data_IF_162245096283
#
_entry.id   IF_162245096283
#
_cell.length_a   1.000
_cell.length_b   1.000
_cell.length_c   1.000
_cell.angle_alpha   90.00
_cell.angle_beta   90.00
_cell.angle_gamma   90.00
#
_symmetry.space_group_name_H-M   'P 1'
#
loop_
_entity.id
_entity.type
_entity.pdbx_description
1 polymer ?
#
# COMPACT_ATOMS: atom_id res chain seq x y z
N UNK A 1 -6.54 3.55 33.69
CA UNK A 1 -5.28 2.83 33.22
C UNK A 1 -4.86 3.82 32.41
N UNK A 2 -3.08 4.16 31.73
CA UNK A 2 -2.33 4.81 30.97
C UNK A 2 -1.88 4.18 29.89
N UNK A 3 -1.94 4.54 28.92
CA UNK A 3 -1.00 3.96 27.79
C UNK A 3 0.53 5.03 27.68
N UNK A 4 1.56 3.85 28.16
CA UNK A 4 2.87 4.68 28.30
C UNK A 4 3.25 4.44 26.55
N UNK A 5 3.06 3.72 25.34
CA UNK A 5 3.75 3.86 24.00
C UNK A 5 2.28 2.94 23.09
N UNK A 6 1.91 4.08 22.25
CA UNK A 6 1.76 3.93 21.13
C UNK A 6 2.49 3.74 20.06
N UNK A 7 2.36 2.80 18.64
CA UNK A 7 2.96 2.96 17.26
C UNK A 7 2.28 2.63 16.70
N UNK A 8 2.01 3.15 15.63
CA UNK A 8 1.47 3.43 14.34
C UNK A 8 2.30 2.75 13.20
N UNK A 9 1.13 1.75 12.06
CA UNK A 9 1.94 1.52 11.14
C UNK A 9 1.39 2.55 9.88
N UNK A 10 2.03 2.92 9.11
CA UNK A 10 2.14 4.26 7.93
C UNK A 10 1.17 3.59 6.72
N UNK A 11 0.77 3.08 6.34
CA UNK A 11 0.09 2.88 4.95
C UNK A 11 -1.07 2.28 5.63
N UNK A 12 -2.42 3.01 5.15
CA UNK A 12 -3.37 2.65 5.37
C UNK A 12 -3.92 3.17 6.98
N UNK A 13 -3.16 2.99 7.46
CA UNK A 13 -3.14 3.78 8.80
C UNK A 13 -2.81 5.10 9.13
N UNK A 14 -1.69 5.70 8.90
CA UNK A 14 -1.44 7.52 8.88
C UNK A 14 -1.69 7.83 7.44
N UNK A 15 -1.06 7.11 6.66
CA UNK A 15 -1.28 7.79 5.27
C UNK A 15 -2.07 6.92 4.48
N UNK A 16 -3.66 7.71 3.34
CA UNK A 16 -4.02 6.82 2.70
C UNK A 16 -3.34 6.73 1.36
N UNK A 17 -1.90 5.96 1.12
CA UNK A 17 -0.69 5.54 0.11
C UNK A 17 -1.98 4.76 -0.87
N UNK A 18 -3.04 4.47 -1.00
CA UNK A 18 -3.29 3.50 -2.08
C UNK A 18 -3.33 3.69 -3.53
N UNK A 19 -3.86 5.19 -3.86
CA UNK A 19 -3.49 5.55 -4.83
C UNK A 19 -1.87 6.08 -5.32
N UNK A 20 -1.46 6.39 -4.44
CA UNK A 20 0.38 6.81 -5.53
C UNK A 20 1.02 4.98 -4.97
N UNK A 21 0.53 4.26 -4.46
CA UNK A 21 1.17 2.87 -4.67
C UNK A 21 0.39 1.89 -5.74
N UNK A 22 -0.83 2.55 -5.97
CA UNK A 22 -1.50 1.93 -7.26
C UNK A 22 -0.55 2.27 -8.94
N UNK A 23 -0.19 3.76 -8.90
CA UNK A 23 0.12 4.72 -10.11
C UNK A 23 1.87 3.91 -9.91
N UNK A 24 2.87 3.80 -8.76
CA UNK A 24 4.07 3.23 -8.52
C UNK A 24 3.76 1.39 -9.42
N UNK A 25 3.38 0.63 -9.20
CA UNK A 25 2.92 -0.45 -9.30
C UNK A 25 2.11 -0.56 -10.62
N UNK A 26 1.74 -0.22 -11.47
CA UNK A 26 1.45 0.45 -12.85
C UNK A 26 2.37 0.50 -13.75
N UNK A 27 3.21 1.55 -13.40
CA UNK A 27 4.10 2.15 -13.75
C UNK A 27 4.81 0.86 -14.41
N UNK A 28 5.43 0.29 -13.22
CA UNK A 28 6.28 -1.12 -13.47
C UNK A 28 5.65 -1.95 -14.51
N UNK A 29 4.51 -2.68 -13.91
CA UNK A 29 3.75 -3.11 -14.64
C UNK A 29 3.54 -2.95 -16.67
N UNK A 30 3.68 -1.67 -16.51
CA UNK A 30 3.37 -0.97 -17.85
C UNK A 30 4.63 -1.52 -18.64
N UNK A 31 5.65 -0.84 -18.07
CA UNK A 31 7.25 -1.20 -18.46
C UNK A 31 7.42 -2.84 -18.62
N UNK A 32 7.21 -3.61 -17.95
CA UNK A 32 6.89 -5.40 -18.20
C UNK A 32 5.80 -5.76 -19.37
N UNK A 33 5.20 -4.76 -19.86
CA UNK A 33 3.94 -4.71 -21.01
C UNK A 33 2.91 -5.59 -20.21
N UNK A 34 2.45 -5.52 -18.75
CA UNK A 34 1.49 -6.20 -17.93
C UNK A 34 0.29 -5.73 -17.71
N UNK A 35 -1.05 -5.82 -17.98
CA UNK A 35 -2.06 -5.40 -17.64
C UNK A 35 -2.18 -4.66 -16.19
N UNK A 36 -2.90 -3.56 -16.40
CA UNK A 36 -2.66 -2.55 -14.87
C UNK A 36 -3.42 -3.31 -14.18
N UNK A 37 -3.16 -3.03 -12.56
CA UNK A 37 -3.97 -3.35 -11.23
C UNK A 37 -5.05 -2.19 -10.90
N UNK A 38 -6.37 -2.45 -10.50
CA UNK A 38 -7.19 -1.67 -10.06
C UNK A 38 -6.75 -0.65 -8.76
N UNK A 39 -6.79 0.13 -7.96
CA UNK A 39 -6.70 0.39 -6.57
C UNK A 39 -7.21 -0.31 -5.91
N UNK A 40 -8.63 -0.95 -5.77
CA UNK A 40 -8.88 -1.84 -4.86
C UNK A 40 -8.23 -3.38 -4.78
N UNK A 41 -7.69 -3.75 -6.00
CA UNK A 41 -6.28 -4.62 -5.81
C UNK A 41 -5.00 -4.46 -5.30
N UNK A 42 -4.84 -3.27 -5.72
CA UNK A 42 -3.54 -2.56 -4.91
C UNK A 42 -3.56 -2.73 -3.83
N UNK A 43 -4.74 -2.20 -2.76
CA UNK A 43 -4.97 -1.97 -1.69
C UNK A 43 -4.77 -2.95 -1.13
N UNK A 44 -5.33 -3.96 -1.52
CA UNK A 44 -5.34 -5.83 -0.76
C UNK A 44 -4.27 -6.04 -0.66
N UNK A 45 -3.28 -5.07 -1.25
CA UNK A 45 -1.96 -5.74 -1.38
C UNK A 45 -0.90 -5.46 -0.38
N UNK A 46 -1.47 -4.37 0.52
CA UNK A 46 -0.60 -3.33 1.22
C UNK A 46 -0.60 -4.06 2.57
N UNK A 47 0.66 -4.05 3.02
CA UNK A 47 0.81 -4.78 4.64
C UNK A 47 1.52 -5.99 4.31
N UNK A 48 1.36 -6.46 3.39
CA UNK A 48 2.24 -8.34 3.67
C UNK A 48 3.96 -7.87 3.52
N UNK A 49 3.90 -6.66 4.00
CA UNK A 49 6.02 -6.49 4.60
C UNK A 49 6.05 -7.50 5.35
N UNK A 50 6.76 -8.29 5.09
CA UNK A 50 7.50 -9.07 6.31
C UNK A 50 7.09 -10.03 7.41
N UNK A 51 6.76 -11.35 7.24
CA UNK A 51 7.01 -11.91 8.81
C UNK A 51 8.08 -11.91 9.60
#
# INVERSE_FOLDING_TARGET
>A
MSLSLVIFDLDGTLIDSAADLAHAVNGVLADLGAAPLTIPAVRAMIGDGTT
#
